data_IF_114907329031
#
_entry.id   IF_114907329031
#
_cell.length_a   1.000
_cell.length_b   1.000
_cell.length_c   1.000
_cell.angle_alpha   90.00
_cell.angle_beta   90.00
_cell.angle_gamma   90.00
#
_symmetry.space_group_name_H-M   'P 1'
#
loop_
_entity.id
_entity.type
_entity.pdbx_description
1 polymer ?
#
# COMPACT_ATOMS: atom_id res chain seq x y z
N UNK A 1 -20.33 13.58 -25.29
CA UNK A 1 -19.62 11.97 -25.13
C UNK A 1 -19.76 11.23 -23.91
N UNK A 2 -20.00 9.96 -24.06
CA UNK A 2 -20.18 9.30 -23.04
C UNK A 2 -19.18 10.05 -22.00
N UNK A 3 -19.64 10.09 -20.56
CA UNK A 3 -18.72 10.26 -19.46
C UNK A 3 -17.98 9.44 -18.83
N UNK A 4 -17.22 9.38 -19.64
CA UNK A 4 -15.90 8.00 -19.57
C UNK A 4 -14.68 8.72 -18.54
N UNK A 5 -13.66 7.43 -17.92
CA UNK A 5 -12.79 7.46 -17.31
C UNK A 5 -11.26 6.61 -18.05
N UNK A 6 -10.27 7.58 -17.87
CA UNK A 6 -9.05 6.46 -18.09
C UNK A 6 -8.35 6.42 -17.07
N UNK A 7 -8.18 5.18 -16.23
CA UNK A 7 -6.89 5.04 -15.48
C UNK A 7 -5.93 4.78 -15.74
N UNK A 8 -4.85 4.77 -15.36
CA UNK A 8 -3.24 4.44 -15.93
C UNK A 8 -2.51 3.19 -14.43
N UNK A 9 -2.79 2.23 -14.44
CA UNK A 9 -2.01 1.40 -13.41
C UNK A 9 -0.87 0.59 -13.66
N UNK A 10 -0.18 0.25 -12.32
CA UNK A 10 1.61 -0.35 -12.79
C UNK A 10 2.21 -0.10 -11.54
N UNK A 11 4.05 -0.49 -11.48
CA UNK A 11 4.57 -0.27 -11.07
C UNK A 11 4.94 1.09 -11.31
N UNK A 12 6.02 1.38 -10.14
CA UNK A 12 6.83 2.74 -10.42
C UNK A 12 8.18 2.36 -11.42
N UNK A 13 8.24 2.94 -12.37
CA UNK A 13 9.39 2.88 -13.44
C UNK A 13 9.20 2.30 -14.78
N UNK A 14 7.92 2.06 -14.98
CA UNK A 14 7.03 1.62 -16.04
C UNK A 14 7.05 2.78 -17.27
N UNK A 15 7.02 3.56 -17.05
CA UNK A 15 6.66 4.85 -17.97
C UNK A 15 4.86 5.33 -17.75
N UNK A 16 4.50 5.12 -16.76
CA UNK A 16 2.58 5.18 -16.79
C UNK A 16 2.56 7.30 -16.94
N UNK A 17 3.39 7.70 -16.08
CA UNK A 17 3.36 9.46 -16.86
C UNK A 17 3.85 9.96 -18.05
N UNK A 18 4.17 8.95 -18.80
CA UNK A 18 4.92 9.07 -20.28
C UNK A 18 3.51 8.54 -20.57
N UNK A 19 2.65 7.47 -20.71
CA UNK A 19 1.54 7.18 -21.46
C UNK A 19 0.87 8.13 -21.14
N UNK A 20 0.71 8.26 -19.81
CA UNK A 20 -0.58 9.34 -19.63
C UNK A 20 -0.55 10.60 -20.18
N UNK A 21 0.39 11.10 -20.52
CA UNK A 21 0.74 12.43 -21.00
C UNK A 21 0.53 12.46 -22.59
N UNK A 22 1.05 11.13 -23.07
CA UNK A 22 0.74 10.86 -24.80
C UNK A 22 -0.71 10.52 -24.78
N UNK A 23 -1.66 9.94 -23.94
CA UNK A 23 -2.74 10.09 -24.10
C UNK A 23 -3.68 11.11 -24.23
N UNK A 24 -3.34 12.03 -23.09
CA UNK A 24 -3.81 13.42 -22.73
C UNK A 24 -3.67 14.32 -24.06
N UNK A 25 -3.05 14.18 -24.63
CA UNK A 25 -2.02 14.91 -26.08
C UNK A 25 -3.29 14.68 -26.99
N UNK A 26 -3.23 13.38 -27.20
CA UNK A 26 -3.48 12.50 -28.12
C UNK A 26 -5.81 13.18 -28.20
N UNK A 27 -6.00 12.68 -27.20
CA UNK A 27 -7.58 12.77 -27.00
C UNK A 27 -8.41 13.97 -26.46
N UNK A 28 -6.79 15.53 -26.32
CA UNK A 28 -7.25 16.29 -25.27
C UNK A 28 -8.12 16.21 -24.00
N UNK A 29 -7.12 15.04 -23.33
CA UNK A 29 -7.60 15.00 -21.68
C UNK A 29 -6.90 15.74 -20.93
N UNK A 30 -7.08 15.77 -19.73
CA UNK A 30 -6.32 16.06 -18.31
C UNK A 30 -5.64 15.50 -17.59
N UNK A 31 -4.59 15.37 -16.80
CA UNK A 31 -4.59 13.86 -15.79
C UNK A 31 -4.73 14.49 -14.70
N UNK A 32 -4.99 13.15 -13.58
CA UNK A 32 -5.38 13.65 -12.39
C UNK A 32 -4.51 12.62 -11.76
N UNK A 33 -3.86 12.86 -10.72
CA UNK A 33 -2.75 12.27 -9.89
C UNK A 33 -3.34 11.04 -8.99
N UNK A 34 -2.94 10.00 -9.07
CA UNK A 34 -3.61 9.23 -8.32
C UNK A 34 -2.10 8.48 -7.60
N UNK A 35 -1.02 9.05 -6.89
CA UNK A 35 -0.40 9.13 -5.87
C UNK A 35 -0.40 9.74 -4.78
N UNK A 36 -0.61 8.99 -3.52
CA UNK A 36 -0.32 9.51 -2.61
C UNK A 36 0.73 10.72 -1.64
N UNK A 37 2.08 10.13 -2.51
CA UNK A 37 3.17 11.13 -2.40
C UNK A 37 3.31 12.49 -3.11
N UNK A 38 2.59 12.13 -4.48
CA UNK A 38 3.05 13.07 -5.21
C UNK A 38 2.14 14.75 -5.29
N UNK A 39 1.47 14.30 -3.91
CA UNK A 39 0.37 15.43 -3.60
C UNK A 39 1.26 16.47 -2.75
N UNK A 40 2.81 15.91 -1.96
CA UNK A 40 3.09 17.27 -1.30
C UNK A 40 3.78 17.90 -1.75
N UNK A 41 3.66 19.14 -1.45
CA UNK A 41 4.91 20.41 -1.55
C UNK A 41 6.56 20.21 -1.98
N UNK A 42 7.10 20.20 -2.49
CA UNK A 42 8.76 20.90 -2.43
C UNK A 42 9.32 19.97 -2.47
N UNK A 43 9.06 18.35 -2.16
CA UNK A 43 8.95 17.17 -2.63
C UNK A 43 9.11 16.48 -3.67
N UNK A 44 10.04 17.03 -4.70
CA UNK A 44 9.65 16.49 -6.20
C UNK A 44 10.60 15.35 -6.79
N UNK A 45 11.62 15.00 -6.08
CA UNK A 45 12.97 14.46 -6.61
C UNK A 45 12.45 12.95 -6.05
N UNK A 46 12.32 13.22 -4.00
CA UNK A 46 11.88 12.05 -3.97
C UNK A 46 10.46 11.39 -3.63
N UNK A 47 9.91 11.70 -4.58
CA UNK A 47 8.21 11.53 -4.80
C UNK A 47 7.89 11.14 -6.46
N UNK A 48 9.07 11.59 -6.99
CA UNK A 48 9.62 11.29 -8.57
C UNK A 48 8.48 12.03 -9.19
N UNK A 49 8.32 13.31 -9.21
CA UNK A 49 7.27 14.22 -9.87
C UNK A 49 7.39 14.12 -11.07
N UNK A 50 6.72 14.24 -12.57
CA UNK A 50 6.93 14.45 -13.47
C UNK A 50 7.27 16.11 -13.48
N UNK A 51 8.78 16.32 -14.34
CA UNK A 51 8.62 17.73 -13.73
C UNK A 51 7.58 18.69 -15.28
N UNK A 52 7.66 19.90 -14.79
CA UNK A 52 7.04 20.65 -16.14
C UNK A 52 7.49 20.80 -17.13
N UNK A 53 9.04 20.70 -17.47
CA UNK A 53 9.00 20.91 -19.47
C UNK A 53 8.64 18.92 -19.20
N UNK A 54 8.35 18.49 -18.81
CA UNK A 54 8.75 16.77 -19.94
C UNK A 54 6.57 17.11 -19.46
N UNK A 55 6.02 17.47 -18.94
CA UNK A 55 4.02 17.51 -19.23
C UNK A 55 3.90 17.90 -20.37
N UNK A 56 4.35 18.40 -21.24
CA UNK A 56 4.29 18.97 -23.01
C UNK A 56 3.43 19.34 -22.55
N UNK A 57 2.91 20.48 -21.94
CA UNK A 57 1.77 21.60 -21.52
C UNK A 57 0.19 21.14 -21.36
N UNK A 58 0.66 19.84 -21.30
CA UNK A 58 -0.94 19.13 -20.24
C UNK A 58 -0.80 19.74 -19.17
N UNK A 59 -2.48 19.28 -18.56
CA UNK A 59 -2.69 19.60 -17.32
C UNK A 59 -2.96 18.92 -16.41
N UNK A 60 -2.29 19.23 -15.09
CA UNK A 60 -2.05 17.84 -13.92
C UNK A 60 -2.64 18.46 -12.95
N UNK A 61 -3.32 17.88 -12.44
CA UNK A 61 -4.49 18.14 -11.31
C UNK A 61 -3.64 16.96 -10.14
N UNK A 62 -4.30 17.45 -8.59
CA UNK A 62 -4.07 16.89 -7.41
C UNK A 62 -2.70 16.53 -7.14
N UNK A 63 -1.91 17.60 -7.87
CA UNK A 63 -0.06 16.88 -7.93
C UNK A 63 0.59 18.75 -7.09
N UNK A 64 1.56 18.26 -6.42
CA UNK A 64 2.38 19.47 -5.67
C UNK A 64 1.48 20.42 -4.81
N UNK A 65 0.25 19.70 -4.31
CA UNK A 65 -0.98 21.06 -3.57
C UNK A 65 -0.96 20.64 -1.85
N UNK A 66 -0.50 19.69 -1.64
CA UNK A 66 -0.38 19.86 0.37
C UNK A 66 0.80 20.18 0.83
N UNK A 67 0.83 21.32 1.85
CA UNK A 67 2.29 21.19 3.11
C UNK A 67 2.63 19.62 3.49
N UNK A 68 3.98 19.68 3.87
CA UNK A 68 4.17 18.35 4.27
C UNK A 68 3.68 18.14 5.86
N UNK A 69 3.40 19.26 6.33
CA UNK A 69 2.75 19.11 7.97
C UNK A 69 1.51 18.38 7.69
N UNK A 70 0.58 18.25 6.54
CA UNK A 70 -0.96 17.68 6.76
C UNK A 70 -0.76 16.63 6.37
N UNK A 71 -2.04 15.75 6.04
CA UNK A 71 -2.69 14.56 6.50
C UNK A 71 -3.10 14.62 4.58
N UNK A 72 -2.89 13.57 3.85
CA UNK A 72 -4.11 12.98 2.85
C UNK A 72 -4.30 12.09 3.07
N UNK A 73 -6.11 12.02 3.15
CA UNK A 73 -6.15 10.35 3.29
C UNK A 73 -7.12 10.09 1.63
N UNK A 74 -7.63 9.00 1.89
CA UNK A 74 -7.86 8.55 0.14
C UNK A 74 -9.85 8.97 0.16
N UNK A 75 -10.13 9.34 1.74
CA UNK A 75 -11.23 9.87 1.38
C UNK A 75 -11.51 11.27 0.78
N UNK A 76 -10.54 12.20 1.48
CA UNK A 76 -10.17 13.47 0.96
C UNK A 76 -9.93 12.90 -0.74
N UNK A 77 -8.87 12.11 -0.89
CA UNK A 77 -8.47 11.93 -2.67
C UNK A 77 -9.64 11.86 -3.52
N UNK A 78 -10.71 11.24 -2.97
CA UNK A 78 -11.75 10.63 -3.58
C UNK A 78 -12.98 11.84 -3.96
N UNK A 79 -12.94 12.57 -2.78
CA UNK A 79 -14.04 14.03 -2.77
C UNK A 79 -13.44 14.65 -4.21
N UNK A 80 -12.23 14.88 -3.63
CA UNK A 80 -11.80 16.09 -4.54
C UNK A 80 -11.57 15.64 -6.40
N UNK A 81 -10.94 14.25 -6.42
CA UNK A 81 -10.52 13.78 -8.06
C UNK A 81 -11.95 13.49 -8.60
N UNK A 82 -13.18 13.22 -7.51
CA UNK A 82 -14.85 13.54 -8.59
C UNK A 82 -15.07 14.76 -8.46
N UNK A 83 -14.58 15.55 -7.79
CA UNK A 83 -14.77 17.31 -8.17
C UNK A 83 -14.37 17.11 -9.52
N UNK A 84 -13.30 17.47 -10.08
CA UNK A 84 -11.65 17.37 -10.72
C UNK A 84 -12.17 16.69 -12.08
N UNK A 85 -13.23 15.48 -11.88
CA UNK A 85 -13.96 14.24 -12.85
C UNK A 85 -15.21 15.29 -13.35
N UNK A 86 -15.64 15.91 -12.91
CA UNK A 86 -17.16 16.38 -13.17
C UNK A 86 -16.85 17.94 -14.10
N UNK A 87 -15.61 18.72 -13.17
CA UNK A 87 -14.97 19.75 -14.50
C UNK A 87 -14.76 19.23 -15.70
N UNK A 88 -13.51 18.81 -15.05
CA UNK A 88 -13.04 17.94 -17.05
C UNK A 88 -14.14 17.61 -17.95
N UNK A 89 -15.52 16.98 -17.12
CA UNK A 89 -16.51 16.24 -18.28
C UNK A 89 -17.32 17.61 -18.55
N UNK A 90 -17.55 18.53 -17.82
CA UNK A 90 -18.38 19.97 -18.38
C UNK A 90 -17.24 20.55 -19.31
N UNK A 91 -15.97 20.36 -19.50
CA UNK A 91 -15.29 21.20 -20.45
C UNK A 91 -15.29 20.46 -21.34
N UNK A 92 -15.95 19.26 -21.53
CA UNK A 92 -15.65 18.05 -22.80
C UNK A 92 -14.46 17.40 -22.99
N UNK A 93 -13.60 17.29 -21.66
CA UNK A 93 -12.22 16.75 -22.01
C UNK A 93 -12.63 15.11 -21.15
N UNK A 94 -11.35 14.73 -21.41
CA UNK A 94 -11.20 13.32 -20.82
C UNK A 94 -10.49 13.04 -19.73
N UNK A 95 -10.71 12.73 -18.37
CA UNK A 95 -10.09 12.73 -17.06
C UNK A 95 -9.27 11.06 -17.40
N UNK A 96 -8.06 11.17 -17.21
CA UNK A 96 -7.04 10.12 -17.41
C UNK A 96 -6.67 10.13 -15.68
N UNK A 97 -6.69 9.33 -15.27
CA UNK A 97 -6.05 9.14 -13.34
C UNK A 97 -4.96 8.15 -13.99
N UNK A 98 -3.66 8.73 -13.74
CA UNK A 98 -2.52 8.32 -13.25
C UNK A 98 -1.82 8.25 -11.96
N UNK A 99 -1.51 6.46 -11.40
CA UNK A 99 -0.54 6.56 -10.49
C UNK A 99 -0.16 5.31 -9.99
N UNK A 100 0.57 5.60 -8.88
CA UNK A 100 0.98 3.98 -8.16
C UNK A 100 0.19 3.43 -6.84
N UNK A 101 -0.58 4.16 -6.53
CA UNK A 101 -1.30 4.08 -5.54
C UNK A 101 -2.75 3.65 -5.86
N UNK A 102 -2.75 2.24 -6.02
CA UNK A 102 -3.94 1.62 -6.71
C UNK A 102 -5.07 1.49 -6.02
N UNK A 103 -5.32 1.50 -4.54
CA UNK A 103 -6.37 2.12 -3.57
C UNK A 103 -6.88 3.02 -4.20
N UNK A 104 -6.47 4.10 -4.04
CA UNK A 104 -6.99 5.33 -4.09
C UNK A 104 -7.64 5.37 -5.71
N UNK A 105 -7.17 4.71 -6.35
CA UNK A 105 -7.74 4.51 -7.83
C UNK A 105 -8.72 3.54 -7.49
N UNK A 106 -9.07 2.49 -6.92
CA UNK A 106 -9.92 1.38 -6.67
C UNK A 106 -11.26 2.10 -6.17
N UNK A 107 -11.17 3.29 -4.78
CA UNK A 107 -11.56 3.99 -4.02
C UNK A 107 -12.60 4.94 -5.20
N UNK A 108 -11.87 5.30 -5.74
CA UNK A 108 -12.76 6.37 -7.50
C UNK A 108 -13.19 5.57 -7.81
N UNK A 109 -13.06 4.43 -8.75
CA UNK A 109 -13.58 4.18 -9.43
C UNK A 109 -15.25 3.30 -8.98
N UNK A 110 -14.55 2.76 -8.13
CA UNK A 110 -16.00 1.85 -7.57
C UNK A 110 -16.92 2.22 -5.92
N UNK A 111 -17.99 2.84 -6.24
CA UNK A 111 -19.06 2.87 -5.45
C UNK A 111 -18.61 2.21 -4.16
N UNK A 112 -18.77 2.58 -2.67
CA UNK A 112 -18.63 1.74 -1.23
C UNK A 112 -17.40 0.99 -1.17
N UNK A 113 -16.33 1.40 -1.92
CA UNK A 113 -14.73 0.59 -1.49
C UNK A 113 -14.62 1.51 -0.50
N UNK A 114 -14.87 2.29 0.23
CA UNK A 114 -14.85 3.07 1.89
C UNK A 114 -16.02 3.01 2.60
N UNK A 115 -15.25 2.39 3.96
CA UNK A 115 -16.33 2.71 5.04
C UNK A 115 -16.49 4.18 4.99
N UNK A 116 -17.10 5.06 4.81
CA UNK A 116 -17.37 6.22 5.32
C UNK A 116 -18.01 7.45 4.47
N UNK A 117 -18.99 6.52 3.31
CA UNK A 117 -19.82 7.70 2.59
C UNK A 117 -20.60 8.02 3.08
N UNK A 118 -21.43 7.88 4.22
CA UNK A 118 -22.65 7.55 5.23
C UNK A 118 -22.29 7.93 6.61
N UNK A 119 -22.11 8.75 7.07
CA UNK A 119 -22.54 9.45 8.75
C UNK A 119 -21.83 8.98 9.30
N UNK A 120 -20.02 8.62 8.84
CA UNK A 120 -18.74 8.52 9.79
C UNK A 120 -18.21 9.73 9.28
N UNK A 121 -18.26 10.77 10.51
CA UNK A 121 -17.16 11.87 10.59
C UNK A 121 -15.95 11.76 10.50
N UNK A 122 -15.25 11.69 9.59
CA UNK A 122 -13.79 11.26 9.50
C UNK A 122 -12.76 12.86 10.05
N UNK A 123 -12.55 12.94 11.26
CA UNK A 123 -11.64 14.06 11.91
C UNK A 123 -11.58 15.18 11.31
N UNK A 124 -12.25 16.15 11.86
CA UNK A 124 -11.88 17.63 11.84
C UNK A 124 -12.30 17.81 13.41
N UNK A 125 -11.52 18.26 13.86
CA UNK A 125 -11.68 18.95 15.13
C UNK A 125 -13.19 19.00 15.87
N UNK A 126 -13.85 18.21 16.83
CA UNK A 126 -14.60 17.30 17.50
C UNK A 126 -14.15 17.26 18.63
N UNK A 127 -14.34 17.53 19.36
CA UNK A 127 -14.28 17.26 21.04
C UNK A 127 -14.05 15.77 21.27
N UNK A 128 -15.35 15.38 20.65
CA UNK A 128 -15.23 13.26 20.52
C UNK A 128 -13.96 12.63 20.51
N UNK A 129 -13.09 13.52 19.60
CA UNK A 129 -12.15 12.65 19.01
C UNK A 129 -11.04 12.89 19.36
N UNK A 130 -10.53 13.04 20.71
CA UNK A 130 -10.28 13.52 21.86
C UNK A 130 -10.92 12.47 22.62
N UNK A 131 -11.55 12.11 23.49
CA UNK A 131 -12.13 11.43 24.24
C UNK A 131 -12.36 9.72 23.68
N UNK A 132 -12.29 9.92 22.55
CA UNK A 132 -11.81 8.46 21.74
C UNK A 132 -10.36 8.00 21.71
N UNK A 133 -9.64 9.12 21.50
CA UNK A 133 -7.67 9.28 21.80
C UNK A 133 -7.32 8.28 22.92
N UNK A 134 -7.89 8.53 24.59
CA UNK A 134 -7.32 8.27 25.05
C UNK A 134 -7.95 6.65 25.51
N UNK A 135 -9.44 6.24 25.08
CA UNK A 135 -9.75 4.45 25.03
C UNK A 135 -8.84 3.92 23.94
N UNK A 136 -8.45 4.39 22.46
CA UNK A 136 -7.59 3.39 21.66
C UNK A 136 -5.96 3.88 21.76
N UNK A 137 -5.63 4.76 22.79
CA UNK A 137 -3.97 4.78 23.43
C UNK A 137 -3.74 3.67 24.26
N UNK A 138 -3.84 2.32 24.07
CA UNK A 138 -3.31 1.42 25.01
C UNK A 138 -2.50 0.55 24.30
N UNK A 139 -1.99 -0.56 24.87
CA UNK A 139 -1.28 -1.79 24.56
C UNK A 139 -1.98 -2.73 23.51
N UNK A 140 -1.13 -3.03 22.28
CA UNK A 140 -1.86 -3.39 20.84
C UNK A 140 -2.84 -4.87 21.94
N UNK A 141 -2.36 -5.70 23.07
CA UNK A 141 -3.40 -6.47 23.39
C UNK A 141 -4.42 -6.20 24.19
N UNK A 142 -4.22 -5.18 24.58
CA UNK A 142 -5.75 -4.34 25.60
C UNK A 142 -6.52 -4.35 24.00
N UNK A 143 -6.14 -3.62 23.33
CA UNK A 143 -7.08 -3.23 22.20
C UNK A 143 -7.50 -4.09 21.46
N UNK A 144 -6.62 -5.35 21.18
CA UNK A 144 -7.39 -6.87 20.85
C UNK A 144 -8.32 -7.37 21.28
N UNK A 145 -8.14 -7.50 22.98
CA UNK A 145 -8.93 -8.12 23.56
C UNK A 145 -10.60 -7.59 23.57
N UNK A 146 -10.16 -5.97 23.59
CA UNK A 146 -11.46 -4.84 23.68
C UNK A 146 -12.24 -5.06 22.02
N UNK A 147 -11.23 -5.92 20.97
CA UNK A 147 -12.03 -5.77 19.54
C UNK A 147 -12.92 -7.24 19.65
N UNK A 148 -12.37 -8.66 20.55
CA UNK A 148 -13.24 -9.73 20.54
C UNK A 148 -13.95 -9.67 21.40
N UNK A 149 -14.39 -8.33 22.14
CA UNK A 149 -15.87 -8.56 23.03
C UNK A 149 -17.01 -7.36 22.16
N UNK A 150 -16.23 -6.38 21.41
CA UNK A 150 -17.18 -5.89 20.13
C UNK A 150 -17.72 -6.83 18.80
N UNK A 151 -16.21 -7.13 18.28
CA UNK A 151 -16.86 -7.61 16.86
C UNK A 151 -15.65 -8.64 16.90
N UNK A 152 -15.86 -9.83 17.65
CA UNK A 152 -15.34 -11.31 17.41
C UNK A 152 -15.02 -11.55 15.96
N UNK A 153 -15.73 -11.52 15.43
CA UNK A 153 -15.75 -11.49 13.81
C UNK A 153 -14.29 -10.84 12.80
N UNK A 154 -14.15 -9.34 13.30
CA UNK A 154 -13.01 -8.47 12.94
C UNK A 154 -11.81 -8.82 13.94
N UNK A 155 -11.87 -9.40 14.87
CA UNK A 155 -10.62 -10.10 15.70
C UNK A 155 -10.25 -10.94 15.34
N UNK A 156 -11.05 -12.32 14.92
CA UNK A 156 -10.28 -13.16 14.02
C UNK A 156 -9.89 -13.11 12.87
N UNK A 157 -10.18 -11.79 12.10
CA UNK A 157 -10.06 -11.71 10.85
C UNK A 157 -8.89 -10.61 10.77
N UNK A 158 -8.45 -10.15 11.56
CA UNK A 158 -6.76 -9.22 12.07
C UNK A 158 -5.76 -9.80 12.58
N UNK A 159 -4.59 -9.46 12.65
CA UNK A 159 -3.72 -10.26 13.16
C UNK A 159 -3.28 -9.65 14.58
N UNK A 160 -3.64 -10.07 16.09
CA UNK A 160 -2.84 -8.93 16.82
C UNK A 160 -2.19 -7.62 16.75
N UNK A 161 -0.99 -8.20 16.09
CA UNK A 161 -0.05 -7.22 15.76
C UNK A 161 -0.79 -6.28 14.97
N UNK A 162 -1.66 -6.13 14.56
CA UNK A 162 -2.15 -4.91 13.17
C UNK A 162 -3.03 -4.04 14.38
N UNK A 163 -2.16 -3.36 15.06
CA UNK A 163 -2.75 -2.31 15.97
C UNK A 163 -3.75 -1.49 15.23
N UNK A 164 -2.98 -0.57 13.98
CA UNK A 164 -3.40 -0.09 13.17
C UNK A 164 -5.06 0.19 12.74
N UNK A 165 -4.99 -1.39 12.23
CA UNK A 165 -6.34 -2.00 11.76
C UNK A 165 -7.64 -2.26 12.72
N UNK A 166 -7.27 -2.67 13.92
CA UNK A 166 -7.94 -2.88 15.04
C UNK A 166 -8.33 -1.57 15.80
N UNK A 167 -7.50 -0.57 15.61
CA UNK A 167 -7.77 0.84 16.56
C UNK A 167 -9.01 1.30 15.65
N UNK A 168 -8.94 1.09 13.82
CA UNK A 168 -9.31 1.54 13.00
C UNK A 168 -11.08 0.53 13.59
N UNK A 169 -11.01 -0.56 13.48
CA UNK A 169 -12.42 -1.20 13.48
C UNK A 169 -12.81 -0.80 14.76
N UNK A 170 -12.40 -0.90 16.08
CA UNK A 170 -12.53 0.16 17.33
C UNK A 170 -13.31 1.12 17.00
N UNK A 171 -12.17 1.76 16.37
CA UNK A 171 -13.18 3.46 16.53
C UNK A 171 -14.33 3.83 15.51
N UNK A 172 -14.41 2.73 13.89
CA UNK A 172 -15.86 2.70 13.67
C UNK A 172 -16.95 2.50 14.53
N UNK A 173 -16.79 1.21 15.88
CA UNK A 173 -17.70 0.70 16.49
C UNK A 173 -17.81 1.96 17.23
N UNK A 174 -16.92 3.38 18.23
CA UNK A 174 -17.11 3.92 18.78
C UNK A 174 -17.85 4.76 18.37
N UNK A 175 -17.39 5.27 17.15
CA UNK A 175 -18.21 6.78 16.47
C UNK A 175 -19.64 5.87 16.17
N UNK A 176 -19.77 4.73 15.70
CA UNK A 176 -21.15 4.48 14.99
C UNK A 176 -22.24 3.59 15.99
N UNK A 177 -21.82 3.29 16.90
CA UNK A 177 -22.23 2.36 17.78
C UNK A 177 -22.41 0.39 17.00
N UNK A 178 -22.08 0.66 16.18
CA UNK A 178 -21.99 -0.69 15.03
C UNK A 178 -20.82 -1.36 14.79
N UNK A 179 -21.13 -2.88 15.17
CA UNK A 179 -19.52 -3.45 15.05
C UNK A 179 -19.24 -3.35 13.19
N UNK A 180 -18.03 -3.70 12.89
CA UNK A 180 -17.01 -3.19 11.53
C UNK A 180 -17.82 -3.94 10.54
N UNK A 181 -17.68 -5.66 11.57
CA UNK A 181 -17.87 -6.48 10.79
C UNK A 181 -19.53 -6.69 10.00
N UNK A 182 -20.35 -5.51 10.62
CA UNK A 182 -21.87 -5.66 10.46
C UNK A 182 -21.60 -4.22 9.16
N UNK A 183 -21.26 -3.47 9.26
CA UNK A 183 -20.96 -2.56 8.05
C UNK A 183 -20.45 -3.35 6.90
N UNK A 184 -19.82 -4.02 7.18
CA UNK A 184 -18.65 -4.63 5.67
C UNK A 184 -20.53 -5.21 5.13
N UNK A 185 -20.85 -6.57 6.30
CA UNK A 185 -21.99 -6.75 5.38
C UNK A 185 -22.89 -6.23 4.66
N UNK A 186 -23.65 -5.10 5.54
CA UNK A 186 -24.41 -4.57 4.65
C UNK A 186 -24.09 -3.80 3.41
N UNK A 187 -22.88 -3.81 3.32
CA UNK A 187 -22.17 -3.30 1.63
C UNK A 187 -22.23 -4.59 0.80
N UNK A 188 -22.45 -5.19 1.40
CA UNK A 188 -22.26 -6.68 0.69
C UNK A 188 -23.62 -7.47 0.31
N UNK A 189 -24.49 -6.77 0.69
CA UNK A 189 -26.14 -7.11 1.00
C UNK A 189 -26.41 -6.88 -0.65
N UNK A 190 -26.88 -7.74 -1.47
CA UNK A 190 -27.17 -8.30 -2.54
C UNK A 190 -28.25 -7.17 -2.95
N UNK A 191 -28.95 -6.23 -2.65
CA UNK A 191 -30.19 -5.01 -2.75
C UNK A 191 -29.31 -3.96 -3.14
N UNK A 192 -28.00 -3.46 -2.83
CA UNK A 192 -27.44 -2.49 -3.45
C UNK A 192 -26.36 -2.93 -4.08
N UNK A 193 -25.87 -2.71 -5.39
CA UNK A 193 -25.00 -3.19 -6.09
C UNK A 193 -23.65 -2.93 -5.61
N UNK A 194 -23.16 -3.71 -4.61
CA UNK A 194 -21.46 -3.62 -3.79
C UNK A 194 -20.40 -3.53 -4.88
N UNK A 195 -20.43 -3.90 -6.15
CA UNK A 195 -19.67 -3.74 -6.94
C UNK A 195 -19.85 -2.05 -8.19
N UNK A 196 -20.80 -0.99 -7.90
CA UNK A 196 -21.20 -0.42 -8.84
C UNK A 196 -20.40 0.19 -8.90
N UNK A 197 -19.88 0.56 -10.61
CA UNK A 197 -19.04 1.38 -11.12
C UNK A 197 -19.82 2.96 -10.64
N UNK A 198 -18.53 4.15 -10.89
CA UNK A 198 -18.97 5.34 -10.42
C UNK A 198 -18.99 5.93 -12.14
N UNK A 199 -18.34 5.38 -13.37
CA UNK A 199 -18.70 5.93 -14.29
C UNK A 199 -19.15 4.92 -15.15
N UNK A 200 -20.10 5.02 -16.60
CA UNK A 200 -20.51 4.00 -17.50
C UNK A 200 -19.33 3.74 -18.42
N UNK A 201 -18.49 4.34 -18.35
CA UNK A 201 -17.19 3.99 -19.01
C UNK A 201 -15.74 3.91 -18.29
N UNK A 202 -15.42 2.92 -17.99
CA UNK A 202 -14.32 3.04 -17.32
C UNK A 202 -13.13 2.52 -18.27
N UNK A 203 -11.73 2.98 -18.47
CA UNK A 203 -10.82 2.14 -19.42
C UNK A 203 -9.74 1.71 -18.46
N UNK A 204 -9.36 0.20 -17.80
CA UNK A 204 -8.14 0.59 -17.33
C UNK A 204 -7.22 -0.13 -17.92
N UNK A 205 -5.61 0.63 -17.88
CA UNK A 205 -4.49 0.39 -19.01
C UNK A 205 -3.51 -0.30 -17.34
N UNK A 206 -3.18 -1.74 -17.19
CA UNK A 206 -1.83 -1.85 -16.73
C UNK A 206 -0.63 -2.14 -17.45
N UNK A 207 0.40 -1.51 -16.93
CA UNK A 207 1.51 -1.37 -17.65
C UNK A 207 2.01 -2.40 -16.81
N UNK A 208 2.85 -3.37 -17.37
CA UNK A 208 3.35 -4.43 -16.17
C UNK A 208 4.71 -4.54 -17.02
N UNK A 209 6.00 -4.81 -16.52
CA UNK A 209 7.10 -5.13 -17.31
C UNK A 209 7.70 -6.23 -16.00
N UNK A 210 8.56 -7.20 -16.43
CA UNK A 210 9.13 -8.75 -16.13
C UNK A 210 9.92 -8.11 -15.02
N UNK A 211 9.92 -8.67 -13.43
CA UNK A 211 10.31 -8.27 -12.45
C UNK A 211 12.10 -8.44 -12.04
N UNK A 212 12.87 -8.96 -13.59
CA UNK A 212 14.17 -9.03 -13.86
C UNK A 212 14.52 -8.05 -14.08
N UNK A 213 14.06 -7.49 -15.97
CA UNK A 213 14.48 -6.30 -16.23
C UNK A 213 13.94 -4.96 -15.09
N UNK A 214 13.02 -5.25 -14.47
CA UNK A 214 12.56 -3.60 -14.10
C UNK A 214 12.93 -3.18 -12.55
N UNK A 215 14.13 -4.54 -11.80
CA UNK A 215 14.96 -4.22 -10.83
C UNK A 215 15.73 -3.98 -10.71
N UNK A 216 16.24 -3.86 -12.22
CA UNK A 216 17.65 -2.98 -12.80
C UNK A 216 17.33 -1.48 -13.37
N UNK A 217 15.89 -1.57 -13.60
CA UNK A 217 15.62 0.00 -13.71
C UNK A 217 15.30 0.92 -12.49
N UNK A 218 14.60 0.17 -11.35
CA UNK A 218 14.85 0.83 -10.50
C UNK A 218 15.68 0.79 -9.54
N UNK A 219 16.83 0.22 -9.89
CA UNK A 219 18.04 0.61 -9.18
C UNK A 219 18.86 1.53 -9.86
N UNK A 220 18.63 2.07 -11.28
CA UNK A 220 19.40 2.87 -12.06
C UNK A 220 18.42 4.12 -11.70
N UNK A 221 17.48 4.31 -11.44
CA UNK A 221 16.30 5.33 -11.45
C UNK A 221 16.68 5.85 -9.65
N UNK A 222 17.06 5.36 -8.82
CA UNK A 222 17.51 5.53 -7.84
C UNK A 222 18.59 6.28 -7.59
N UNK A 223 19.84 5.83 -8.31
CA UNK A 223 21.29 6.40 -8.73
C UNK A 223 21.04 7.73 -9.52
N UNK A 224 20.10 7.81 -10.27
CA UNK A 224 19.78 9.18 -10.87
C UNK A 224 19.14 10.01 -10.25
N UNK A 225 17.87 9.60 -9.45
CA UNK A 225 17.97 10.83 -8.48
C UNK A 225 18.84 11.18 -7.55
N UNK A 226 19.60 10.62 -6.81
CA UNK A 226 20.79 10.80 -6.45
C UNK A 226 21.71 11.96 -7.52
N UNK A 227 21.67 12.09 -8.39
CA UNK A 227 22.71 12.77 -9.57
C UNK A 227 21.42 13.77 -9.35
N UNK A 228 20.24 13.86 -9.28
CA UNK A 228 19.70 15.00 -9.53
C UNK A 228 19.38 15.59 -8.08
N UNK A 229 20.28 15.79 -6.88
CA UNK A 229 20.11 16.11 -6.02
C UNK A 229 19.55 15.91 -5.09
N UNK A 230 19.02 14.24 -5.01
CA UNK A 230 18.18 13.69 -3.52
C UNK A 230 18.54 14.07 -2.64
N UNK A 231 19.91 14.06 -2.01
CA UNK A 231 20.45 14.91 -0.72
C UNK A 231 19.83 15.65 -0.51
N UNK A 232 20.39 17.03 -1.45
CA UNK A 232 19.51 18.33 -1.09
C UNK A 232 18.41 18.39 -0.96
N UNK A 233 17.02 18.03 -0.96
CA UNK A 233 15.79 17.79 -0.74
C UNK A 233 15.69 16.84 0.75
N UNK A 234 16.40 15.89 0.94
CA UNK A 234 16.34 15.04 2.12
C UNK A 234 17.07 16.11 3.31
N UNK A 235 17.78 16.86 3.21
CA UNK A 235 18.42 17.46 4.04
C UNK A 235 17.51 18.88 4.38
N UNK A 236 17.04 19.44 2.64
CA UNK A 236 16.10 20.44 3.22
C UNK A 236 14.46 19.91 4.32
N UNK A 237 13.95 18.74 4.20
CA UNK A 237 13.21 18.72 4.64
C UNK A 237 13.89 17.87 6.16
N UNK A 238 14.60 17.55 6.39
CA UNK A 238 15.26 17.63 7.87
C UNK A 238 15.54 19.23 8.72
N UNK A 239 15.59 20.04 7.79
CA UNK A 239 15.95 21.57 8.23
C UNK A 239 14.73 22.35 8.56
N UNK A 240 13.89 21.96 7.40
CA UNK A 240 12.58 22.46 8.25
C UNK A 240 11.43 21.71 8.99
N UNK A 241 12.05 20.23 9.47
CA UNK A 241 11.37 19.73 10.71
C UNK A 241 12.65 20.38 11.69
N UNK A 242 13.83 20.81 11.90
CA UNK A 242 14.49 21.38 13.04
C UNK A 242 14.17 22.66 13.54
N UNK A 243 13.57 23.84 12.62
CA UNK A 243 13.10 25.20 12.45
C UNK A 243 11.67 24.67 12.83
N UNK A 244 11.42 23.71 13.14
CA UNK A 244 9.56 23.65 13.44
C UNK A 244 8.47 23.61 12.75
N UNK A 245 9.36 24.25 11.56
CA UNK A 245 7.50 24.65 10.62
C UNK A 245 7.10 23.19 9.77
N UNK A 246 7.75 22.24 10.02
CA UNK A 246 6.97 20.85 9.63
C UNK A 246 7.25 20.18 11.23
N UNK A 247 5.71 19.55 11.77
CA UNK A 247 5.64 19.27 12.83
C UNK A 247 6.16 17.35 12.34
N UNK A 248 6.96 16.85 13.20
CA UNK A 248 7.09 15.15 13.24
C UNK A 248 5.93 14.90 14.44
N UNK A 249 5.34 13.76 13.59
CA UNK A 249 4.42 13.23 14.67
C UNK A 249 5.00 12.80 16.39
N UNK A 250 4.82 13.35 17.36
CA UNK A 250 5.22 13.22 18.61
C UNK A 250 5.51 12.17 19.29
N UNK A 251 5.14 10.76 18.73
CA UNK A 251 5.01 9.62 19.16
C UNK A 251 6.48 9.08 18.53
N UNK A 252 7.73 8.45 19.25
CA UNK A 252 8.85 7.82 18.89
C UNK A 252 7.97 6.69 18.33
N UNK A 253 7.17 5.47 18.19
CA UNK A 253 6.49 4.88 17.60
C UNK A 253 5.69 4.55 16.19
N UNK A 254 5.24 6.08 15.86
CA UNK A 254 4.53 6.57 14.82
C UNK A 254 5.84 7.48 13.93
N UNK A 255 6.47 7.74 13.95
CA UNK A 255 7.90 8.46 13.42
C UNK A 255 7.62 8.59 11.61
N UNK A 256 7.11 7.82 11.67
CA UNK A 256 7.33 6.90 9.57
C UNK A 256 6.14 6.55 9.27
N UNK A 257 5.02 6.83 9.92
CA UNK A 257 3.73 5.80 10.11
C UNK A 257 2.61 6.68 9.38
N UNK A 258 2.89 8.12 9.03
CA UNK A 258 1.92 8.84 8.83
C UNK A 258 2.45 10.25 7.85
N UNK A 259 1.35 10.82 6.92
CA UNK A 259 1.74 11.68 6.09
C UNK A 259 2.56 11.45 4.97
N UNK A 260 3.66 12.65 4.77
CA UNK A 260 4.29 12.28 3.91
C UNK A 260 6.01 11.05 4.59
N UNK A 261 6.19 10.73 5.69
CA UNK A 261 6.89 10.44 6.10
C UNK A 261 6.67 8.94 5.93
N UNK A 262 5.99 8.65 5.39
CA UNK A 262 5.69 7.18 4.97
C UNK A 262 6.84 7.09 3.60
N UNK A 263 6.93 7.97 2.84
CA UNK A 263 7.48 8.15 1.43
C UNK A 263 9.09 7.26 1.65
N UNK A 264 9.03 6.46 0.49
CA UNK A 264 10.14 6.06 0.21
C UNK A 264 11.64 7.06 -0.49
N UNK A 265 12.75 7.54 0.47
CA UNK A 265 13.59 7.81 0.48
C UNK A 265 14.43 8.45 1.45
N UNK A 266 12.95 9.07 2.72
CA UNK A 266 13.69 9.83 3.99
C UNK A 266 14.15 8.70 4.92
N UNK A 267 13.11 8.05 5.25
CA UNK A 267 13.73 7.22 6.46
C UNK A 267 14.66 5.89 6.05
N UNK A 268 14.70 5.93 5.30
CA UNK A 268 15.60 4.88 4.71
C UNK A 268 17.17 5.69 5.10
N UNK A 269 17.75 6.85 5.30
CA UNK A 269 18.51 7.54 5.27
C UNK A 269 18.63 8.06 6.88
N UNK A 270 17.50 8.14 7.72
CA UNK A 270 17.69 8.20 8.88
C UNK A 270 18.89 8.09 9.65
N UNK A 271 19.40 7.02 9.95
CA UNK A 271 20.93 6.73 10.43
C UNK A 271 22.22 7.44 10.12
N UNK A 272 22.13 8.05 8.85
CA UNK A 272 23.04 9.06 8.12
C UNK A 272 22.71 10.16 8.49
N UNK A 273 21.39 10.70 8.49
CA UNK A 273 21.08 12.39 9.02
C UNK A 273 21.61 11.85 10.65
N UNK A 274 21.43 11.65 11.20
CA UNK A 274 21.67 11.32 13.30
C UNK A 274 22.89 11.68 12.87
N UNK A 275 24.06 10.43 12.16
CA UNK A 275 25.45 10.44 11.96
C UNK A 275 26.26 11.92 11.86
N UNK A 276 25.16 12.68 11.00
CA UNK A 276 25.79 14.06 10.38
C UNK A 276 25.16 15.25 11.56
N UNK A 277 24.57 14.95 12.76
CA UNK A 277 24.00 15.87 13.47
C UNK A 277 25.26 15.59 14.47
N UNK A 278 25.83 14.28 15.22
CA UNK A 278 26.34 14.08 15.85
C UNK A 278 27.74 14.47 15.69
N UNK A 279 28.02 14.63 14.60
CA UNK A 279 29.52 14.43 14.19
C UNK A 279 30.29 15.69 13.60
N UNK A 280 31.02 16.24 14.64
CA UNK A 280 31.74 17.68 14.09
C UNK A 280 33.19 17.53 13.53
N UNK A 281 33.86 16.35 12.92
CA UNK A 281 34.69 15.85 13.55
C UNK A 281 35.61 14.86 12.24
N UNK A 282 36.53 15.49 11.73
CA UNK A 282 37.23 14.34 10.37
C UNK A 282 37.25 12.96 10.28
N UNK A 283 37.67 12.61 10.98
CA UNK A 283 37.39 11.25 11.40
C UNK A 283 36.17 10.26 10.92
N UNK A 284 35.10 11.22 10.82
CA UNK A 284 33.70 10.85 10.55
C UNK A 284 33.40 10.71 8.82
N UNK A 285 33.95 11.04 8.03
CA UNK A 285 33.56 11.09 6.77
C UNK A 285 33.51 9.49 6.00
N UNK A 286 34.57 8.78 6.48
CA UNK A 286 34.43 7.22 6.35
C UNK A 286 33.10 6.29 6.69
N UNK A 287 32.27 7.08 7.90
CA UNK A 287 31.64 6.06 8.79
C UNK A 287 29.87 7.26 7.64
N UNK A 288 30.22 8.29 7.63
CA UNK A 288 29.32 8.89 6.79
C UNK A 288 28.79 8.62 5.13
N UNK A 289 29.88 7.80 4.56
CA UNK A 289 30.07 7.47 3.74
C UNK A 289 29.17 6.22 3.60
N UNK A 290 29.91 5.24 4.72
CA UNK A 290 29.37 3.91 4.91
C UNK A 290 28.01 4.05 5.42
N UNK A 291 27.33 4.93 6.10
CA UNK A 291 25.86 5.18 6.49
C UNK A 291 25.18 5.66 5.11
N UNK A 292 25.86 6.53 4.21
CA UNK A 292 24.93 6.90 2.84
C UNK A 292 25.18 5.90 1.78
N UNK A 293 25.82 5.01 1.94
CA UNK A 293 25.47 3.79 1.16
C UNK A 293 24.72 2.87 1.59
N UNK A 294 24.81 2.55 2.91
CA UNK A 294 23.77 1.67 3.35
C UNK A 294 22.64 2.44 2.80
N UNK A 295 22.06 3.68 3.32
CA UNK A 295 20.90 4.30 3.14
C UNK A 295 20.40 3.58 1.37
N UNK A 296 21.17 4.30 0.38
CA UNK A 296 21.27 3.90 -0.66
C UNK A 296 20.56 2.70 -1.10
N UNK A 297 21.35 1.38 -0.52
CA UNK A 297 21.24 0.26 -0.62
C UNK A 297 19.57 0.09 0.14
N UNK A 298 18.99 0.22 0.86
CA UNK A 298 17.96 -0.03 1.93
C UNK A 298 16.47 0.86 0.58
N UNK A 299 17.55 1.79 0.13
CA UNK A 299 16.27 2.74 -0.44
C UNK A 299 15.86 1.95 -1.82
N UNK A 300 16.67 1.48 -2.71
CA UNK A 300 16.60 0.14 -3.88
C UNK A 300 15.76 -0.64 -3.20
N UNK A 301 15.91 -1.43 -2.45
CA UNK A 301 15.58 -3.17 -2.00
C UNK A 301 13.99 -2.35 -1.11
N UNK A 302 13.62 -1.21 -0.47
CA UNK A 302 12.60 -0.71 -0.75
C UNK A 302 11.33 -0.73 -1.68
N UNK A 303 12.46 -0.12 -2.59
CA UNK A 303 11.66 0.29 -3.90
C UNK A 303 11.06 -0.83 -4.80
N UNK A 304 12.20 -1.74 -4.83
CA UNK A 304 11.73 -3.17 -5.28
C UNK A 304 10.60 -3.90 -4.44
N UNK A 305 10.70 -3.82 -3.37
CA UNK A 305 9.61 -4.90 -2.51
C UNK A 305 8.29 -3.74 -2.62
N UNK A 306 8.36 -2.04 -2.50
CA UNK A 306 6.63 -1.58 -3.10
C UNK A 306 6.73 -2.06 -4.58
N UNK A 307 7.44 -2.11 -5.63
CA UNK A 307 7.16 -2.70 -6.89
C UNK A 307 6.57 -3.92 -6.97
N UNK A 308 6.95 -4.90 -6.47
CA UNK A 308 6.37 -6.63 -6.24
C UNK A 308 5.36 -6.06 -5.28
N UNK A 309 4.82 -5.96 -4.11
CA UNK A 309 3.45 -4.95 -3.71
C UNK A 309 2.63 -4.76 -4.34
N UNK A 310 2.89 -3.62 -5.37
CA UNK A 310 1.90 -3.37 -6.58
C UNK A 310 1.65 -4.32 -7.01
N UNK A 311 2.30 -5.41 -7.97
CA UNK A 311 1.97 -6.07 -8.87
C UNK A 311 0.73 -7.25 -7.86
N UNK A 312 1.54 -7.23 -6.39
CA UNK A 312 0.48 -8.53 -5.82
C UNK A 312 -0.77 -7.41 -5.81
N UNK A 313 -0.68 -6.59 -5.13
CA UNK A 313 -2.13 -6.04 -5.02
C UNK A 313 -3.10 -5.59 -6.16
N UNK A 314 -2.67 -5.54 -7.41
CA UNK A 314 -3.31 -5.08 -8.48
C UNK A 314 -3.82 -6.81 -8.97
N UNK A 315 -3.04 -7.38 -8.95
CA UNK A 315 -3.49 -9.17 -9.16
C UNK A 315 -4.42 -9.60 -7.64
N UNK A 316 -4.03 -9.53 -6.48
CA UNK A 316 -4.90 -9.92 -5.80
C UNK A 316 -6.19 -8.45 -5.00
N UNK A 317 -6.39 -7.93 -5.56
CA UNK A 317 -7.43 -6.77 -5.07
C UNK A 317 -8.65 -6.19 -6.45
N UNK A 318 -7.71 -5.38 -7.38
CA UNK A 318 -8.02 -4.91 -8.33
C UNK A 318 -8.79 -5.86 -9.38
N UNK A 319 -7.94 -6.74 -9.71
CA UNK A 319 -8.79 -8.03 -10.45
C UNK A 319 -9.48 -8.71 -10.21
N UNK A 320 -9.65 -8.62 -9.07
CA UNK A 320 -10.42 -9.52 -7.87
C UNK A 320 -12.26 -8.58 -8.20
N UNK A 321 -11.96 -7.65 -8.07
CA UNK A 321 -12.73 -6.72 -8.19
C UNK A 321 -13.54 -6.74 -9.21
N UNK A 322 -12.86 -6.57 -10.53
CA UNK A 322 -13.24 -6.19 -11.38
C UNK A 322 -14.06 -7.29 -12.23
N UNK A 323 -13.66 -8.92 -12.11
CA UNK A 323 -14.39 -9.82 -12.14
C UNK A 323 -15.17 -10.11 -11.34
N UNK A 324 -15.65 -9.48 -10.45
CA UNK A 324 -16.68 -9.51 -9.48
C UNK A 324 -17.70 -8.63 -9.96
N UNK A 325 -17.07 -7.70 -10.51
CA UNK A 325 -17.91 -6.80 -11.19
C UNK A 325 -18.50 -6.85 -12.51
N UNK A 326 -17.70 -7.82 -13.02
CA UNK A 326 -18.40 -8.62 -14.60
C UNK A 326 -19.18 -9.47 -14.37
N UNK A 327 -18.99 -10.21 -13.17
CA UNK A 327 -20.23 -11.22 -12.75
C UNK A 327 -21.47 -10.61 -12.34
N UNK A 328 -21.40 -9.63 -11.64
CA UNK A 328 -22.85 -9.39 -11.28
C UNK A 328 -23.42 -8.46 -12.29
N UNK A 329 -22.38 -8.18 -13.42
CA UNK A 329 -23.35 -7.27 -14.33
C UNK A 329 -23.55 -7.99 -15.25
N UNK A 330 -22.62 -9.45 -15.84
CA UNK A 330 -23.55 -10.40 -16.48
C UNK A 330 -24.65 -10.64 -16.45
N UNK A 331 -25.84 -10.41 -15.17
CA UNK A 331 -27.48 -10.72 -15.22
C UNK A 331 -28.04 -8.86 -15.64
N UNK A 332 -27.31 -8.08 -16.14
CA UNK A 332 -28.16 -6.76 -16.59
C UNK A 332 -27.31 -6.49 -17.83
N UNK A 333 -27.40 -4.84 -18.12
CA UNK A 333 -27.19 -4.54 -19.70
C UNK A 333 -25.90 -3.87 -19.32
N UNK A 334 -25.58 -3.94 -18.39
CA UNK A 334 -24.59 -2.95 -18.16
C UNK A 334 -22.95 -3.81 -18.11
N UNK A 335 -22.81 -4.93 -18.50
CA UNK A 335 -21.64 -5.77 -18.55
C UNK A 335 -20.77 -5.36 -18.86
N UNK A 336 -20.45 -4.55 -20.05
CA UNK A 336 -19.80 -3.58 -20.91
C UNK A 336 -18.67 -2.41 -20.54
N UNK A 337 -19.12 -2.23 -19.32
CA UNK A 337 -18.68 -0.86 -18.48
C UNK A 337 -17.07 -0.90 -18.35
N UNK A 338 -16.81 -1.80 -17.94
CA UNK A 338 -14.91 -1.60 -17.76
C UNK A 338 -14.16 -2.56 -18.56
N UNK A 339 -13.50 -2.17 -18.55
CA UNK A 339 -12.25 -2.98 -19.42
C UNK A 339 -11.14 -2.86 -18.71
N UNK A 340 -10.30 -3.58 -18.39
CA UNK A 340 -8.80 -3.63 -18.20
C UNK A 340 -7.86 -4.27 -18.93
N UNK A 341 -6.92 -3.27 -19.50
CA UNK A 341 -6.02 -4.19 -20.82
C UNK A 341 -4.84 -4.12 -19.89
N UNK A 342 -3.99 -5.40 -20.29
CA UNK A 342 -2.46 -5.28 -19.90
C UNK A 342 -1.53 -4.98 -20.85
N UNK A 343 -0.41 -3.93 -21.14
CA UNK A 343 0.46 -3.64 -21.92
C UNK A 343 1.75 -4.00 -21.50
N UNK A 344 2.30 -4.18 -22.31
CA UNK A 344 4.01 -5.01 -21.79
C UNK A 344 4.73 -3.54 -21.88
N UNK A 345 5.68 -3.10 -20.89
CA UNK A 345 6.46 -2.39 -20.68
C UNK A 345 8.00 -3.06 -20.13
N UNK A 346 8.34 -4.19 -20.82
CA UNK A 346 9.39 -4.99 -20.59
C UNK A 346 10.59 -4.59 -21.38
N UNK A 347 10.18 -4.28 -22.80
CA UNK A 347 11.49 -3.57 -23.43
C UNK A 347 11.10 -1.54 -23.93
N UNK A 348 12.06 -1.07 -23.14
CA UNK A 348 12.27 0.39 -23.67
C UNK A 348 12.27 0.63 -25.14
N UNK A 349 12.87 0.04 -25.83
CA UNK A 349 12.99 0.02 -27.21
C UNK A 349 11.76 -0.06 -27.74
N UNK A 350 10.68 -0.82 -27.78
CA UNK A 350 9.23 -1.44 -28.01
C UNK A 350 8.53 -0.51 -27.71
N UNK A 351 9.17 0.58 -26.93
CA UNK A 351 7.65 0.62 -25.33
C UNK A 351 6.21 1.93 -26.51
N UNK A 352 7.59 2.67 -27.68
CA UNK A 352 6.86 3.04 -28.30
C UNK A 352 5.34 2.34 -28.97
N UNK A 353 5.57 1.03 -29.26
CA UNK A 353 4.65 0.49 -30.10
C UNK A 353 3.50 0.06 -29.26
N UNK A 354 4.69 -1.03 -28.39
CA UNK A 354 3.86 -1.80 -27.26
C UNK A 354 2.93 -1.27 -26.00
N UNK A 355 3.32 -0.22 -25.95
CA UNK A 355 2.37 0.23 -25.46
C UNK A 355 1.63 1.53 -25.11
N UNK A 356 2.06 2.84 -26.03
CA UNK A 356 1.88 3.90 -26.01
C UNK A 356 0.52 3.76 -27.49
N UNK A 357 1.20 2.96 -28.60
CA UNK A 357 0.69 3.24 -29.69
C UNK A 357 -0.60 2.48 -29.78
N UNK A 358 -0.44 0.90 -28.80
CA UNK A 358 -1.49 0.09 -28.06
C UNK A 358 -2.53 0.48 -28.12
N UNK A 359 -2.08 1.46 -26.77
CA UNK A 359 -3.51 2.10 -25.96
C UNK A 359 -3.59 3.54 -26.54
N UNK A 360 -3.35 4.20 -27.74
CA UNK A 360 -4.42 4.60 -28.30
C UNK A 360 -5.25 3.93 -29.21
N UNK A 361 -4.62 3.02 -30.04
CA UNK A 361 -5.46 2.15 -30.46
C UNK A 361 -6.64 1.83 -29.87
N UNK A 362 -6.49 1.11 -28.62
CA UNK A 362 -7.20 0.72 -27.96
C UNK A 362 -8.12 1.76 -27.72
N UNK A 363 -7.85 2.75 -27.11
CA UNK A 363 -9.01 4.40 -26.78
C UNK A 363 -9.73 4.56 -27.92
N UNK A 364 -9.62 4.76 -29.24
CA UNK A 364 -10.00 5.18 -30.37
C UNK A 364 -10.93 4.27 -31.01
N UNK A 365 -10.94 2.95 -30.83
CA UNK A 365 -11.43 2.12 -31.02
C UNK A 365 -12.90 1.96 -29.77
N UNK A 366 -12.77 2.26 -28.01
CA UNK A 366 -13.58 2.08 -27.50
C UNK A 366 -14.29 3.47 -27.66
N UNK A 367 -13.93 4.43 -27.97
CA UNK A 367 -14.80 5.60 -28.31
C UNK A 367 -15.56 5.69 -29.42
N UNK A 368 -15.23 4.72 -30.70
CA UNK A 368 -15.69 4.64 -31.70
C UNK A 368 -17.22 3.82 -31.69
N UNK A 369 -16.68 2.68 -30.73
CA UNK A 369 -17.70 1.54 -30.87
C UNK A 369 -18.69 1.48 -29.49
N UNK A 370 -18.12 2.11 -28.70
CA UNK A 370 -18.47 1.81 -27.37
C UNK A 370 -18.37 0.62 -26.60
N UNK A 371 -17.17 -0.29 -26.97
CA UNK A 371 -17.17 -1.40 -26.81
C UNK A 371 -15.76 -1.66 -27.24
N UNK A 372 -14.60 -1.73 -26.84
CA UNK A 372 -13.40 -2.24 -27.17
C UNK A 372 -13.31 -3.47 -27.47
N UNK A 373 -11.86 -3.87 -27.82
CA UNK A 373 -11.42 -5.11 -27.86
C UNK A 373 -11.25 -6.08 -26.93
N UNK A 374 -11.15 -7.19 -27.24
CA UNK A 374 -11.18 -8.03 -26.07
C UNK A 374 -9.86 -7.92 -25.35
N UNK A 375 -9.87 -7.82 -23.91
CA UNK A 375 -8.54 -7.76 -23.54
C UNK A 375 -7.57 -9.11 -23.82
N UNK A 376 -8.26 -9.76 -23.57
CA UNK A 376 -7.52 -11.33 -23.94
C UNK A 376 -6.47 -11.33 -25.42
N UNK A 377 -7.00 -10.50 -26.21
CA UNK A 377 -6.07 -10.52 -27.64
C UNK A 377 -5.28 -9.59 -27.70
N UNK A 378 -5.18 -8.51 -26.96
CA UNK A 378 -3.86 -7.77 -27.18
C UNK A 378 -2.66 -8.20 -26.53
N UNK A 379 -2.73 -9.03 -25.90
CA UNK A 379 -1.44 -9.90 -25.25
C UNK A 379 -1.89 -11.25 -25.05
N UNK A 380 -1.98 -12.12 -25.79
CA UNK A 380 -1.82 -13.44 -26.01
C UNK A 380 -1.00 -14.14 -24.78
N UNK A 381 0.23 -13.64 -24.61
CA UNK A 381 1.28 -14.36 -23.74
C UNK A 381 1.19 -13.90 -22.12
N UNK A 382 0.76 -13.08 -22.14
CA UNK A 382 0.06 -12.39 -20.38
C UNK A 382 -1.38 -12.10 -20.25
N UNK A 383 -1.73 -12.97 -20.92
CA UNK A 383 -3.45 -13.41 -20.94
C UNK A 383 -4.09 -14.12 -19.32
N UNK A 384 -2.56 -14.65 -18.92
CA UNK A 384 -3.01 -15.71 -17.40
C UNK A 384 -2.22 -14.48 -16.17
N UNK A 385 -1.72 -13.67 -16.55
CA UNK A 385 -1.45 -12.55 -15.66
C UNK A 385 -2.78 -11.63 -15.36
N UNK A 386 -3.40 -11.46 -16.46
CA UNK A 386 -4.77 -10.91 -15.86
C UNK A 386 -5.84 -12.06 -15.15
N UNK A 387 -5.88 -12.93 -15.30
CA UNK A 387 -6.51 -13.86 -13.82
C UNK A 387 -5.60 -13.55 -12.57
N UNK A 388 -6.35 -13.15 -11.87
CA UNK A 388 -6.19 -13.39 -10.22
C UNK A 388 -5.76 -14.52 -9.73
N UNK A 389 -4.59 -14.16 -8.69
CA UNK A 389 -3.79 -15.66 -8.29
C UNK A 389 -4.75 -15.92 -7.22
N UNK A 390 -6.02 -15.86 -6.99
CA UNK A 390 -6.57 -16.43 -5.96
C UNK A 390 -7.94 -16.45 -6.66
N UNK A 391 -9.11 -17.03 -6.47
CA UNK A 391 -10.16 -17.89 -7.32
C UNK A 391 -11.39 -16.81 -6.63
N UNK A 392 -10.93 -16.55 -5.02
CA UNK A 392 -11.69 -16.05 -3.84
C UNK A 392 -10.96 -14.64 -3.10
N UNK A 393 -11.78 -13.53 -3.02
CA UNK A 393 -11.63 -12.95 -2.03
C UNK A 393 -11.76 -13.42 -0.98
N UNK A 394 -10.28 -13.90 -0.22
CA UNK A 394 -10.09 -14.29 0.63
C UNK A 394 -10.14 -13.28 2.10
N UNK A 395 -10.46 -12.05 1.30
CA UNK A 395 -11.26 -11.24 2.54
C UNK A 395 -12.85 -11.27 2.35
N UNK A 396 -13.43 -11.93 1.94
CA UNK A 396 -15.03 -11.98 2.16
C UNK A 396 -15.54 -13.40 3.00
N UNK A 397 -14.52 -14.63 2.87
CA UNK A 397 -15.50 -15.60 3.88
C UNK A 397 -14.59 -15.70 5.01
N UNK A 398 -15.27 -15.28 5.94
CA UNK A 398 -15.50 -16.08 7.37
C UNK A 398 -15.07 -16.92 7.86
N UNK A 399 -15.13 -18.25 7.06
CA UNK A 399 -14.71 -19.65 7.06
C UNK A 399 -13.55 -19.44 7.17
N UNK A 400 -12.67 -18.86 6.52
CA UNK A 400 -11.18 -18.75 6.25
C UNK A 400 -10.71 -17.92 6.97
N UNK A 401 -10.43 -17.61 8.13
CA UNK A 401 -10.19 -16.80 9.00
C UNK A 401 -10.34 -17.10 10.36
N UNK A 402 -10.36 -19.09 10.82
CA UNK A 402 -9.98 -19.38 11.89
C UNK A 402 -8.47 -19.31 12.21
N UNK A 403 -8.27 -19.04 13.72
CA UNK A 403 -7.28 -18.65 14.53
C UNK A 403 -6.32 -20.12 14.46
N UNK A 404 -5.53 -20.93 14.29
CA UNK A 404 -4.50 -21.67 14.37
C UNK A 404 -3.64 -21.70 15.15
N UNK A 405 -3.44 -21.87 16.31
CA UNK A 405 -2.20 -21.51 17.77
C UNK A 405 -1.34 -22.88 17.21
N UNK A 406 0.23 -22.74 17.32
CA UNK A 406 1.24 -23.77 17.62
C UNK A 406 1.72 -23.67 18.82
N UNK A 407 1.68 -24.71 19.64
CA UNK A 407 2.56 -24.96 20.45
C UNK A 407 3.63 -25.56 20.65
N UNK A 408 4.10 -25.57 19.38
CA UNK A 408 5.22 -25.83 19.29
C UNK A 408 6.41 -24.97 18.89
N UNK A 409 5.68 -23.86 18.63
CA UNK A 409 6.67 -22.63 17.77
C UNK A 409 6.10 -22.09 18.24
N UNK A 410 7.34 -20.60 19.10
CA UNK A 410 7.56 -19.19 19.79
C UNK A 410 8.30 -18.55 19.17
N UNK A 411 7.54 -17.24 18.99
CA UNK A 411 8.28 -15.88 18.34
C UNK A 411 9.40 -15.69 19.27
N UNK A 412 10.75 -15.22 18.22
CA UNK A 412 11.72 -15.09 18.87
C UNK A 412 12.40 -14.05 19.43
N UNK A 413 11.03 -13.29 19.88
CA UNK A 413 11.56 -12.07 20.85
C UNK A 413 10.44 -11.88 21.62
N UNK A 414 9.31 -12.16 22.54
CA UNK A 414 8.78 -12.25 23.19
C UNK A 414 8.50 -13.62 23.85
N UNK A 415 8.61 -15.00 23.29
CA UNK A 415 8.40 -15.96 23.49
C UNK A 415 6.65 -16.41 23.47
N UNK A 416 6.02 -15.31 22.78
CA UNK A 416 4.29 -16.07 22.43
C UNK A 416 4.06 -17.14 21.21
N UNK A 417 3.16 -17.97 21.50
CA UNK A 417 3.39 -19.08 20.61
C UNK A 417 2.36 -18.39 19.29
N UNK A 418 2.82 -19.17 18.19
CA UNK A 418 2.76 -18.78 16.38
C UNK A 418 1.15 -18.92 16.23
N UNK A 419 0.67 -17.76 15.50
CA UNK A 419 -0.90 -17.77 15.34
C UNK A 419 -0.77 -17.31 14.49
N UNK A 420 -1.62 -18.49 13.41
CA UNK A 420 -1.47 -17.89 12.24
C UNK A 420 -3.47 -17.92 11.37
N UNK A 421 -3.45 -17.40 10.78
CA UNK A 421 -4.78 -16.98 10.45
C UNK A 421 -5.41 -18.07 9.45
N UNK A 422 -5.98 -18.97 8.88
CA UNK A 422 -6.37 -20.17 8.10
C UNK A 422 -5.96 -20.98 7.99
N UNK A 423 -6.16 -21.87 7.34
CA UNK A 423 -6.16 -23.52 7.48
C UNK A 423 -4.94 -23.64 6.07
N UNK A 424 -4.80 -23.00 4.83
CA UNK A 424 -4.03 -23.01 4.33
C UNK A 424 -2.45 -22.42 4.53
N UNK A 425 -2.80 -21.49 5.44
CA UNK A 425 -1.45 -20.73 5.84
C UNK A 425 -0.91 -21.60 7.28
N UNK A 426 -1.91 -22.28 8.04
CA UNK A 426 -1.39 -23.15 8.80
C UNK A 426 -0.79 -24.25 8.42
N UNK A 427 -1.43 -25.29 7.20
CA UNK A 427 -0.74 -26.50 6.44
C UNK A 427 0.75 -26.22 5.86
N UNK A 428 1.14 -24.94 4.97
CA UNK A 428 2.27 -24.33 5.10
C UNK A 428 3.71 -24.04 6.14
N UNK A 429 2.47 -24.09 7.34
CA UNK A 429 3.82 -23.45 8.72
C UNK A 429 3.79 -25.13 9.14
N UNK A 430 2.61 -26.22 9.35
CA UNK A 430 3.61 -27.46 9.54
C UNK A 430 4.48 -28.16 8.92
N UNK A 431 4.40 -27.65 7.64
CA UNK A 431 4.98 -28.01 6.49
C UNK A 431 6.59 -27.36 6.48
N UNK A 432 7.06 -25.91 7.12
CA UNK A 432 8.11 -25.35 7.44
C UNK A 432 9.31 -26.02 7.97
N UNK A 433 10.21 -25.59 7.51
CA UNK A 433 11.67 -25.98 8.47
C UNK A 433 11.75 -25.73 10.04
N UNK A 434 10.95 -24.61 9.96
CA UNK A 434 10.92 -24.14 11.22
C UNK A 434 9.99 -24.95 12.03
N UNK A 435 9.04 -25.33 11.81
CA UNK A 435 8.17 -25.78 12.17
C UNK A 435 8.75 -27.43 12.73
N UNK A 436 8.99 -28.16 11.65
CA UNK A 436 10.04 -29.41 11.78
C UNK A 436 11.18 -29.44 12.41
N UNK A 437 11.87 -28.72 12.51
CA UNK A 437 12.62 -28.45 13.56
C UNK A 437 12.39 -28.45 14.99
N UNK A 438 11.53 -27.30 15.34
CA UNK A 438 10.85 -27.21 16.84
C UNK A 438 10.15 -29.13 17.39
N UNK A 439 9.39 -29.51 16.15
CA UNK A 439 9.02 -30.43 16.50
C UNK A 439 9.68 -32.00 16.78
N UNK A 440 11.05 -31.92 15.53
CA UNK A 440 11.97 -32.65 15.78
C UNK A 440 12.44 -32.43 17.79
N UNK A 441 12.82 -30.89 17.81
CA UNK A 441 13.47 -31.31 19.14
C UNK A 441 12.65 -31.49 20.29
N UNK A 442 10.87 -30.75 20.02
CA UNK A 442 10.34 -31.18 21.13
C UNK A 442 10.31 -32.98 21.33
N UNK A 443 10.38 -34.05 20.43
CA UNK A 443 10.30 -35.28 20.21
C UNK A 443 11.41 -35.58 21.58
N UNK A 444 13.14 -35.11 20.84
CA UNK A 444 13.82 -35.47 20.85
C UNK A 444 14.30 -34.81 23.41
N UNK A 445 13.46 -34.10 23.10
CA UNK A 445 13.17 -33.65 24.88
C UNK A 445 12.69 -34.85 25.19
N UNK A 446 10.82 -35.36 24.71
CA UNK A 446 10.67 -35.94 25.31
C UNK A 446 11.17 -37.12 25.32
N UNK A 447 11.52 -38.19 24.29
CA UNK A 447 12.05 -39.07 24.55
C UNK A 447 13.40 -39.94 25.43
N UNK A 448 13.86 -38.05 25.75
CA UNK A 448 15.43 -38.06 26.44
C UNK A 448 14.62 -37.82 28.15
N UNK A 449 13.61 -37.71 28.11
CA UNK A 449 13.65 -36.64 29.53
C UNK A 449 12.64 -37.88 30.79
N UNK A 450 14.19 -38.41 31.34
CA UNK A 450 14.20 -39.54 32.54
C UNK A 450 14.36 -38.54 33.89
N UNK A 451 13.28 -37.44 34.03
CA UNK A 451 13.57 -36.82 35.11
C UNK A 451 14.68 -35.57 34.81
N UNK A 452 15.64 -35.63 34.59
CA UNK A 452 16.92 -34.74 34.41
C UNK A 452 17.23 -33.84 33.32
N UNK A 453 16.79 -32.44 33.42
CA UNK A 453 17.37 -31.47 32.38
C UNK A 453 18.82 -31.83 31.93
N UNK A 454 18.85 -31.85 30.26
CA UNK A 454 19.78 -32.16 29.17
C UNK A 454 21.00 -30.98 29.94
N UNK A 455 22.07 -31.42 29.74
CA UNK A 455 22.93 -30.36 30.17
C UNK A 455 23.50 -29.08 29.55
N UNK A 456 22.43 -28.79 28.09
CA UNK A 456 22.58 -27.60 27.66
C UNK A 456 21.52 -26.17 27.90
N UNK A 457 20.69 -26.76 28.94
CA UNK A 457 19.51 -26.32 29.20
C UNK A 457 19.93 -25.37 30.45
N UNK A 458 20.96 -25.61 31.01
CA UNK A 458 21.31 -24.63 31.50
C UNK A 458 22.04 -23.35 31.23
N UNK A 459 22.57 -23.88 30.13
CA UNK A 459 23.72 -22.48 29.10
C UNK A 459 22.34 -21.40 28.78
N UNK A 460 21.69 -21.51 28.66
CA UNK A 460 20.53 -20.42 28.14
C UNK A 460 20.19 -19.48 29.07
N UNK A 461 19.72 -19.98 30.47
CA UNK A 461 19.36 -19.43 31.52
C UNK A 461 20.89 -18.37 31.99
N UNK A 462 22.35 -18.51 31.77
CA UNK A 462 23.11 -18.14 32.22
C UNK A 462 23.75 -16.92 31.53
N UNK A 463 22.76 -16.38 30.62
CA UNK A 463 23.34 -14.94 29.57
C UNK A 463 21.86 -13.77 29.80
N UNK A 464 21.09 -14.01 30.77
CA UNK A 464 20.01 -13.02 31.55
C UNK A 464 20.07 -13.32 32.85
N UNK A 465 21.04 -13.46 33.47
CA UNK A 465 21.50 -12.40 35.07
C UNK A 465 22.72 -12.18 34.93
N UNK A 466 22.83 -11.10 34.95
CA UNK A 466 24.24 -10.07 34.83
C UNK A 466 23.64 -8.61 34.77
N UNK A 467 23.01 -7.94 35.68
CA UNK A 467 22.76 -6.62 35.94
C UNK A 467 21.97 -5.74 36.84
N UNK A 468 21.77 -6.54 38.09
CA UNK A 468 21.32 -6.09 39.29
C UNK A 468 21.31 -6.56 40.41
N UNK A 469 22.62 -6.43 40.98
CA UNK A 469 23.13 -6.05 42.50
C UNK A 469 24.48 -5.01 42.29
N UNK A 470 23.99 -3.95 42.95
CA UNK A 470 25.54 -2.97 43.51
C UNK A 470 24.13 -2.26 44.28
N UNK A 471 23.47 -2.82 45.50
CA UNK A 471 22.95 -1.50 46.68
C UNK A 471 22.72 -2.37 47.78
N UNK A 472 23.65 -1.65 48.57
CA UNK A 472 23.73 -2.10 50.22
C UNK A 472 24.45 -3.41 50.87
N UNK A 473 25.87 -2.84 51.30
CA UNK A 473 26.06 -3.06 52.53
C UNK A 473 27.72 -3.44 52.83
N UNK A 474 28.38 -2.30 52.83
CA UNK A 474 29.22 -1.77 54.23
C UNK A 474 29.86 -0.61 54.02
#
# INVERSE_FOLDING_TARGET
MPKGVIAIVGTTGVGKSDLGIQLAKTLGGEIINGDSMQVYKGLDIITNKTPMSEREGVPHHLINFLEPHLEYRVTEFTKDALKIIKEIHKRDKIPIIVGGTHYYIQSLLWKNSLIGNGSICDESDSDDALEFKEVLDVETDVLYKRLQEVDPVMANRWHWNDRRKIRRSLQIYLQTGKPHSEWIKEQHQPGEKASSLRFPLTCIFWLYADPGVLDKRLDARVDKMIERGLFDEINYLRNEVKNGKIRVPLDQDTEFTRGIWQAIGYKEFEPYLKALEETSSSDSDNLNDSLRASGIERMKIVTRRYARHQIRWIRNRLLLKYQQTIQENANGTDADCIKVYLLNATSLETWGHDVRDKAISIVEEYMKTGNGPDPSSINPEFAELLKPTRDTDTFGSLTTWTKYQCDLCSLFNDNSPVIINGLYSWNQHLKSKWHKSNAKWKKEIDEKWDGKFPPWFRARKKTSNVTSENANGI
#
